data_IF_417003896474
#
_entry.id   IF_417003896474
#
_cell.length_a   1.000
_cell.length_b   1.000
_cell.length_c   1.000
_cell.angle_alpha   90.00
_cell.angle_beta   90.00
_cell.angle_gamma   90.00
#
_symmetry.space_group_name_H-M   'P 1'
#
loop_
_entity.id
_entity.type
_entity.pdbx_description
1 polymer ?
#
# COMPACT_ATOMS: atom_id res chain seq x y z
N UNK A 1 14.30 -0.68 -32.11
CA UNK A 1 13.47 0.89 -31.93
C UNK A 1 13.35 1.24 -30.31
N UNK A 2 13.68 2.31 -30.62
CA UNK A 2 13.97 3.21 -29.06
C UNK A 2 12.63 3.87 -28.78
N UNK A 3 12.00 4.02 -27.57
CA UNK A 3 11.09 4.02 -26.96
C UNK A 3 11.44 5.26 -26.84
N UNK A 4 11.80 6.84 -27.31
CA UNK A 4 11.71 7.93 -26.99
C UNK A 4 10.66 8.51 -25.55
N UNK A 5 10.12 8.09 -24.84
CA UNK A 5 9.61 8.73 -23.88
C UNK A 5 9.89 10.19 -23.72
N UNK A 6 9.46 10.91 -24.58
CA UNK A 6 9.01 12.55 -24.54
C UNK A 6 8.36 12.78 -22.94
N UNK A 7 9.46 13.07 -21.98
CA UNK A 7 9.03 13.56 -20.59
C UNK A 7 8.94 14.94 -20.98
N UNK A 8 7.53 15.12 -20.64
CA UNK A 8 7.14 16.69 -20.49
C UNK A 8 7.54 17.05 -19.35
N UNK A 9 8.46 18.05 -19.13
CA UNK A 9 9.35 18.51 -17.91
C UNK A 9 8.04 20.16 -17.64
N UNK A 10 7.68 20.11 -16.42
CA UNK A 10 6.72 20.58 -15.86
C UNK A 10 7.77 21.96 -16.04
N UNK A 11 7.08 22.98 -16.03
CA UNK A 11 7.22 24.49 -16.27
C UNK A 11 8.26 25.08 -14.88
N UNK A 12 8.89 23.50 -13.52
CA UNK A 12 9.51 24.46 -12.89
C UNK A 12 10.87 23.21 -12.91
N UNK A 13 11.21 23.13 -13.81
CA UNK A 13 12.43 22.23 -13.75
C UNK A 13 12.73 20.72 -12.94
N UNK A 14 11.15 20.38 -12.69
CA UNK A 14 10.96 19.43 -11.88
C UNK A 14 10.31 18.03 -12.35
N UNK A 15 11.38 16.69 -12.51
CA UNK A 15 10.81 15.61 -12.38
C UNK A 15 9.81 15.38 -12.46
N UNK A 16 8.72 14.88 -13.92
CA UNK A 16 7.04 14.24 -13.95
C UNK A 16 7.16 13.28 -13.06
N UNK A 17 5.87 13.21 -11.71
CA UNK A 17 6.00 12.20 -10.53
C UNK A 17 5.91 11.09 -11.70
N UNK A 18 6.37 9.76 -11.15
CA UNK A 18 6.49 8.38 -11.69
C UNK A 18 5.30 7.99 -12.12
N UNK A 19 5.22 7.53 -12.98
CA UNK A 19 3.68 7.02 -13.63
C UNK A 19 2.82 8.00 -14.00
N UNK A 20 3.73 9.24 -13.91
CA UNK A 20 2.67 10.44 -15.18
C UNK A 20 1.61 11.23 -13.95
N UNK A 21 1.33 11.17 -12.83
CA UNK A 21 0.58 11.21 -11.70
C UNK A 21 0.41 11.24 -10.66
N UNK A 22 0.85 12.32 -9.92
CA UNK A 22 1.44 12.27 -8.43
C UNK A 22 -0.58 12.26 -7.49
N UNK A 23 -0.59 10.90 -6.82
CA UNK A 23 -1.79 10.58 -6.42
C UNK A 23 -1.94 11.31 -4.82
N UNK A 24 -2.25 12.00 -4.39
CA UNK A 24 -3.13 12.32 -3.30
C UNK A 24 -4.00 12.05 -2.79
N UNK A 25 -4.06 11.05 -1.63
CA UNK A 25 -5.21 10.33 -1.19
C UNK A 25 -5.82 10.76 -0.15
N UNK A 26 -5.66 12.41 0.26
CA UNK A 26 -5.18 12.54 1.59
C UNK A 26 -7.23 13.78 1.11
N UNK A 27 -8.33 12.86 1.77
CA UNK A 27 -9.78 13.26 1.93
C UNK A 27 -9.70 15.01 2.79
N UNK A 28 -9.79 16.40 2.08
CA UNK A 28 -10.24 17.23 2.30
C UNK A 28 -11.34 17.92 3.15
N UNK A 29 -12.79 16.88 2.64
CA UNK A 29 -14.08 17.13 2.62
C UNK A 29 -14.56 16.44 4.11
N UNK A 30 -14.52 16.99 5.34
CA UNK A 30 -14.90 16.44 6.70
C UNK A 30 -16.63 15.60 6.16
N UNK A 31 -17.09 15.90 5.30
CA UNK A 31 -18.65 14.97 4.92
C UNK A 31 -18.54 14.03 4.81
N UNK A 32 -17.53 14.09 3.25
CA UNK A 32 -17.50 12.78 3.25
C UNK A 32 -16.32 12.11 4.28
N UNK A 33 -15.23 12.47 4.56
CA UNK A 33 -14.52 11.40 5.30
C UNK A 33 -15.71 10.95 7.01
N UNK A 34 -16.79 11.80 7.28
CA UNK A 34 -17.51 11.17 8.30
C UNK A 34 -18.82 10.25 8.14
N UNK A 35 -19.02 10.03 6.43
CA UNK A 35 -19.61 9.29 5.60
C UNK A 35 -18.74 8.07 5.64
N UNK A 36 -17.67 8.41 5.00
CA UNK A 36 -16.82 7.02 4.82
C UNK A 36 -16.57 6.08 6.20
N UNK A 37 -16.41 6.91 7.24
CA UNK A 37 -16.12 6.31 8.78
C UNK A 37 -17.24 5.89 8.68
N UNK A 38 -18.46 6.35 8.38
CA UNK A 38 -19.74 5.44 9.17
C UNK A 38 -19.89 4.01 8.07
N UNK A 39 -18.89 3.70 7.24
CA UNK A 39 -19.40 2.38 6.33
C UNK A 39 -18.37 1.55 6.65
N UNK A 40 -17.47 1.85 7.88
CA UNK A 40 -16.42 0.87 8.03
C UNK A 40 -16.85 -0.13 8.22
N UNK A 41 -16.99 -1.19 8.26
CA UNK A 41 -17.64 -2.91 8.73
C UNK A 41 -16.01 -3.00 9.58
N UNK A 42 -15.23 -2.71 9.47
CA UNK A 42 -14.23 -3.76 9.99
C UNK A 42 -13.12 -2.18 10.77
N UNK A 43 -12.51 -2.49 12.36
CA UNK A 43 -11.82 -1.40 12.34
C UNK A 43 -10.60 -2.37 12.82
N UNK A 44 -9.18 -1.68 12.50
CA UNK A 44 -8.25 -2.27 12.73
C UNK A 44 -6.62 -0.93 12.85
N UNK A 45 -6.09 -1.43 13.87
CA UNK A 45 -5.28 -0.65 14.78
C UNK A 45 -4.40 -1.29 13.77
N UNK A 46 -3.52 -1.11 13.23
CA UNK A 46 -2.08 -0.20 11.77
C UNK A 46 -0.70 -0.93 12.95
N UNK A 47 -0.13 -2.10 12.20
CA UNK A 47 1.76 -1.81 12.94
C UNK A 47 2.25 -0.60 12.26
N UNK A 48 3.31 0.10 12.58
CA UNK A 48 3.94 0.60 12.67
C UNK A 48 4.14 0.91 11.32
N UNK A 49 4.65 -0.75 10.53
CA UNK A 49 4.96 -0.84 9.08
C UNK A 49 3.73 -0.33 8.08
N UNK A 50 2.36 -1.18 8.96
CA UNK A 50 1.73 -0.25 7.96
C UNK A 50 1.28 0.90 7.78
N UNK A 51 1.02 1.29 9.11
CA UNK A 51 0.57 3.34 9.11
C UNK A 51 2.00 3.61 8.58
N UNK A 52 3.07 3.34 8.08
CA UNK A 52 3.77 3.93 7.10
C UNK A 52 3.71 3.92 5.75
N UNK A 53 3.44 2.77 5.39
CA UNK A 53 2.89 2.40 3.73
C UNK A 53 1.80 2.95 3.29
N UNK A 54 0.45 3.31 4.34
CA UNK A 54 -0.66 4.31 4.74
C UNK A 54 -0.14 5.62 4.27
N UNK A 55 1.21 6.21 5.20
CA UNK A 55 1.43 7.37 4.82
C UNK A 55 1.95 7.59 3.75
N UNK A 56 2.39 6.86 3.33
CA UNK A 56 3.07 6.66 1.67
C UNK A 56 2.63 7.00 0.49
N UNK A 57 1.14 6.18 0.95
CA UNK A 57 -0.05 6.40 -0.02
C UNK A 57 -0.86 7.40 -0.24
N UNK A 58 -1.02 7.89 1.38
CA UNK A 58 -1.30 8.83 1.17
C UNK A 58 -0.75 10.16 0.20
N UNK A 59 0.31 10.72 0.74
CA UNK A 59 1.08 11.69 -0.02
C UNK A 59 1.62 11.34 -1.03
N UNK A 60 1.49 9.78 -2.10
CA UNK A 60 1.54 9.85 -2.96
C UNK A 60 2.85 9.31 -3.39
N UNK A 61 3.73 9.13 -2.76
CA UNK A 61 5.27 8.74 -2.71
C UNK A 61 4.98 7.07 -3.48
N UNK A 62 4.20 6.38 -3.14
CA UNK A 62 3.79 4.97 -4.19
C UNK A 62 2.90 5.35 -5.55
N UNK A 63 2.82 6.43 -5.96
CA UNK A 63 2.43 6.74 -6.95
C UNK A 63 2.93 5.84 -8.48
N UNK A 64 2.02 5.60 -9.28
CA UNK A 64 0.63 5.94 -9.35
C UNK A 64 -0.41 4.87 -8.29
N UNK A 65 0.06 4.57 -7.52
CA UNK A 65 -1.34 3.64 -6.55
C UNK A 65 -1.91 4.32 -6.03
N UNK A 66 -2.88 3.78 -6.04
CA UNK A 66 -4.43 5.00 -4.95
C UNK A 66 -4.43 3.82 -4.48
N UNK A 67 -3.94 2.82 -3.47
CA UNK A 67 -3.98 1.94 -2.28
C UNK A 67 -2.89 0.70 -2.56
N UNK A 68 -3.09 -0.01 -1.91
CA UNK A 68 -2.61 -1.65 -1.32
C UNK A 68 -3.05 -2.22 -2.92
N UNK A 69 -2.06 -2.49 -3.51
CA UNK A 69 -1.75 -3.71 -4.25
C UNK A 69 -3.26 -4.95 -4.47
N UNK A 70 -3.52 -5.21 -5.40
CA UNK A 70 -4.57 -5.89 -5.50
C UNK A 70 -3.79 -7.68 -5.70
N UNK A 71 -4.38 -9.09 -5.45
CA UNK A 71 -3.38 -9.78 -5.88
C UNK A 71 -3.37 -10.07 -7.14
N UNK A 72 -3.38 -9.45 -8.48
CA UNK A 72 -3.52 -9.08 -9.75
C UNK A 72 -2.12 -8.49 -9.69
N UNK A 73 -1.60 -7.81 -9.07
CA UNK A 73 -0.39 -6.25 -9.01
C UNK A 73 0.56 -6.91 -8.42
N UNK A 74 0.19 -7.40 -7.41
CA UNK A 74 0.97 -8.35 -6.22
C UNK A 74 1.73 -9.77 -6.99
N UNK A 75 0.92 -10.23 -7.41
CA UNK A 75 1.23 -11.17 -8.51
C UNK A 75 2.67 -10.60 -9.58
N UNK A 76 2.52 -10.11 -10.27
CA UNK A 76 2.98 -9.34 -10.99
C UNK A 76 4.19 -8.57 -10.79
N UNK A 77 4.29 -8.41 -9.75
CA UNK A 77 5.59 -7.16 -8.73
C UNK A 77 6.40 -8.58 -8.17
N UNK A 78 5.96 -9.52 -8.12
CA UNK A 78 6.97 -10.53 -7.52
C UNK A 78 7.62 -11.37 -8.23
N UNK A 79 6.86 -11.76 -9.63
CA UNK A 79 7.18 -12.23 -10.73
C UNK A 79 8.31 -11.25 -11.63
N UNK A 80 7.76 -10.28 -12.03
CA UNK A 80 8.56 -9.35 -12.98
C UNK A 80 8.84 -8.37 -12.87
N UNK A 81 8.50 -7.48 -11.38
CA UNK A 81 9.12 -6.49 -10.92
C UNK A 81 8.46 -4.99 -11.17
N UNK A 82 7.08 -5.53 -11.98
CA UNK A 82 6.48 -4.72 -12.59
C UNK A 82 5.01 -4.67 -12.03
N UNK A 83 4.07 -3.89 -12.15
CA UNK A 83 2.66 -3.78 -11.71
C UNK A 83 2.10 -4.04 -13.40
N UNK A 84 0.70 -4.33 -13.12
CA UNK A 84 0.26 -4.71 -14.19
C UNK A 84 -0.18 -3.69 -15.61
N UNK A 85 0.20 -2.78 -15.24
CA UNK A 85 0.55 -1.23 -16.46
C UNK A 85 1.57 -1.32 -17.03
N UNK A 86 3.43 -2.29 -16.32
CA UNK A 86 4.05 -2.53 -16.52
C UNK A 86 5.01 -1.67 -16.04
N UNK A 87 4.54 -0.39 -15.11
CA UNK A 87 5.49 0.29 -14.69
C UNK A 87 6.91 -0.53 -13.50
N UNK A 88 7.50 -0.15 -13.00
CA UNK A 88 8.57 -0.85 -12.45
C UNK A 88 7.98 -0.85 -10.50
N UNK A 89 7.98 -1.82 -10.36
CA UNK A 89 7.87 -1.82 -8.41
C UNK A 89 8.69 -3.05 -8.26
N UNK A 90 9.82 -2.48 -7.67
CA UNK A 90 10.84 -3.72 -6.63
C UNK A 90 10.27 -4.70 -6.06
N UNK A 91 9.18 -4.15 -4.81
CA UNK A 91 8.48 -4.52 -3.77
C UNK A 91 7.44 -4.46 -4.33
N UNK A 92 6.43 -5.47 -3.53
CA UNK A 92 4.72 -5.23 -3.57
C UNK A 92 4.51 -4.66 -2.34
N UNK A 93 3.48 -3.48 -2.43
CA UNK A 93 3.13 -2.33 -1.20
C UNK A 93 1.27 -3.64 -0.79
N UNK A 94 1.18 -3.82 0.16
CA UNK A 94 -0.07 -5.02 0.54
C UNK A 94 -0.36 -4.41 2.27
N UNK A 95 -1.65 -4.59 2.30
CA UNK A 95 -1.61 -4.68 3.57
C UNK A 95 -2.42 -6.31 4.10
N UNK A 96 -1.53 -6.39 5.24
CA UNK A 96 -1.71 -7.70 5.70
C UNK A 96 -2.05 -8.23 6.98
N UNK A 97 -3.29 -8.93 7.05
CA UNK A 97 -4.06 -9.43 8.25
C UNK A 97 -4.32 -10.80 8.54
N UNK A 98 -4.65 -11.07 9.85
CA UNK A 98 -5.26 -12.01 10.64
C UNK A 98 -6.52 -12.98 10.48
N UNK A 99 -7.24 -11.54 10.29
CA UNK A 99 -8.94 -11.50 10.37
C UNK A 99 -9.29 -12.36 8.77
N UNK A 100 -9.95 -13.35 9.48
CA UNK A 100 -10.38 -14.30 8.62
C UNK A 100 -12.06 -13.56 7.76
N UNK A 101 -12.55 -12.61 8.91
CA UNK A 101 -14.00 -12.54 8.41
C UNK A 101 -13.82 -11.55 6.54
N UNK A 102 -13.07 -10.82 6.95
CA UNK A 102 -12.97 -9.30 5.70
C UNK A 102 -13.23 -10.23 4.45
N UNK A 103 -14.03 -9.34 3.70
CA UNK A 103 -14.06 -10.22 2.24
C UNK A 103 -13.53 -8.80 1.29
N UNK A 104 -13.52 -8.99 -0.05
CA UNK A 104 -13.80 -7.80 -1.34
C UNK A 104 -15.20 -7.56 -1.13
N UNK A 105 -15.05 -5.94 -0.70
CA UNK A 105 -16.40 -5.35 -1.36
C UNK A 105 -16.19 -4.71 0.27
N UNK A 106 -16.12 -5.08 0.95
CA UNK A 106 -16.16 -4.83 2.64
C UNK A 106 -15.04 -3.66 2.70
N UNK A 107 -14.92 -2.70 4.00
CA UNK A 107 -14.48 -1.64 4.13
C UNK A 107 -13.60 -1.39 5.52
N UNK A 108 -12.43 -1.35 5.85
CA UNK A 108 -11.75 -1.43 6.82
C UNK A 108 -11.00 0.16 7.14
N UNK A 109 -11.87 0.41 8.25
CA UNK A 109 -11.04 1.85 9.24
C UNK A 109 -9.53 1.43 9.77
N UNK A 110 -8.25 2.02 9.25
CA UNK A 110 -7.43 2.07 9.75
C UNK A 110 -7.41 2.64 10.57
N UNK A 111 -6.54 2.36 12.06
CA UNK A 111 -6.08 3.43 12.99
C UNK A 111 -4.54 3.08 13.33
N UNK A 112 -4.18 4.41 13.78
CA UNK A 112 -2.72 4.15 14.26
C UNK A 112 -3.08 4.72 16.06
N UNK A 113 -2.40 4.37 16.88
CA UNK A 113 -2.22 5.01 18.35
C UNK A 113 -3.59 5.89 18.64
N UNK A 114 -4.57 4.31 17.88
CA UNK A 114 -6.11 5.65 18.30
C UNK A 114 -6.58 6.73 17.43
N UNK A 115 -5.69 7.19 16.52
CA UNK A 115 -5.80 7.74 15.62
C UNK A 115 -6.59 7.30 14.25
N UNK A 116 -7.44 7.92 13.49
CA UNK A 116 -8.15 6.90 12.41
C UNK A 116 -7.44 7.48 11.46
N UNK A 117 -6.52 6.85 10.84
CA UNK A 117 -5.58 7.86 9.35
C UNK A 117 -6.51 7.36 8.36
N UNK A 118 -6.84 6.48 7.77
CA UNK A 118 -7.50 6.12 6.90
C UNK A 118 -8.64 5.03 6.43
N UNK A 119 -9.61 4.90 5.31
CA UNK A 119 -10.13 4.02 5.32
C UNK A 119 -9.53 3.46 3.83
N UNK A 120 -9.66 1.31 3.88
CA UNK A 120 -9.12 0.71 3.24
C UNK A 120 -10.49 0.07 2.46
N UNK A 121 -10.97 0.20 1.11
CA UNK A 121 -12.01 -0.46 0.61
C UNK A 121 -11.22 -1.52 -0.11
N UNK A 122 -11.96 -2.96 0.60
CA UNK A 122 -11.21 -3.95 0.16
C UNK A 122 -11.69 -4.67 -1.23
N UNK A 123 -10.44 -4.46 -2.60
CA UNK A 123 -11.04 -5.11 -3.46
C UNK A 123 -10.30 -6.72 -3.68
N UNK A 124 -9.60 -6.98 -3.15
CA UNK A 124 -9.05 -8.24 -2.95
C UNK A 124 -8.51 -8.78 -1.49
N UNK A 125 -9.21 -10.33 -1.36
CA UNK A 125 -7.61 -10.93 -0.28
C UNK A 125 -7.58 -12.02 -0.44
N UNK A 126 -6.28 -12.60 -0.49
CA UNK A 126 -5.94 -14.04 -0.49
C UNK A 126 -4.42 -14.47 0.23
N UNK A 127 -4.64 -15.56 0.33
CA UNK A 127 -3.06 -15.70 1.38
C UNK A 127 -2.03 -16.14 0.54
N UNK A 128 -1.12 -15.23 0.43
CA UNK A 128 0.39 -15.57 0.06
C UNK A 128 1.24 -16.58 0.12
N UNK A 129 1.78 -17.39 -1.02
CA UNK A 129 2.82 -18.06 -0.68
C UNK A 129 4.11 -17.43 -0.48
N UNK A 130 4.11 -17.03 1.17
CA UNK A 130 5.68 -16.44 1.96
C UNK A 130 6.78 -17.06 1.18
N UNK A 131 7.20 -18.34 0.84
CA UNK A 131 8.24 -18.64 0.46
C UNK A 131 8.40 -17.94 -1.28
N UNK A 132 7.89 -18.14 -1.99
CA UNK A 132 8.00 -17.78 -3.33
C UNK A 132 8.20 -15.94 -3.24
N UNK A 133 7.30 -15.23 -2.36
CA UNK A 133 7.62 -13.68 -2.32
C UNK A 133 8.67 -13.20 -1.90
N UNK A 134 9.72 -14.36 -0.51
CA UNK A 134 10.97 -14.36 0.03
C UNK A 134 12.01 -14.77 -1.20
N UNK A 135 11.74 -15.38 -1.72
CA UNK A 135 12.68 -16.40 -2.87
C UNK A 135 12.54 -14.89 -4.35
N UNK A 136 11.19 -14.82 -4.66
CA UNK A 136 11.57 -13.77 -5.99
C UNK A 136 12.19 -12.02 -5.61
N UNK A 137 11.38 -11.98 -4.35
CA UNK A 137 11.93 -10.68 -3.97
C UNK A 137 13.63 -10.42 -3.41
N UNK A 138 13.58 -11.09 -2.53
CA UNK A 138 15.07 -11.16 -1.94
C UNK A 138 15.91 -12.19 -2.10
N UNK A 139 16.01 -13.23 -3.28
CA UNK A 139 16.52 -14.24 -4.04
C UNK A 139 16.86 -15.52 -2.65
N UNK A 140 16.34 -15.64 -1.19
CA UNK A 140 16.39 -16.06 -0.26
C UNK A 140 15.30 -16.35 0.19
N UNK A 141 15.65 -17.71 1.06
CA UNK A 141 14.35 -17.98 2.41
C UNK A 141 15.24 -18.37 3.23
N UNK A 142 16.08 -17.46 3.89
CA UNK A 142 17.16 -17.67 5.03
C UNK A 142 16.19 -16.72 5.96
N UNK A 143 15.75 -16.63 7.61
CA UNK A 143 15.10 -16.04 7.81
C UNK A 143 16.59 -15.09 8.96
N UNK A 144 18.03 -15.09 8.17
CA UNK A 144 19.35 -14.32 8.49
C UNK A 144 18.69 -13.05 8.00
N UNK A 145 17.93 -13.15 6.74
CA UNK A 145 17.72 -11.80 6.28
C UNK A 145 16.43 -10.97 6.46
N UNK A 146 16.62 -9.88 6.80
CA UNK A 146 15.94 -9.28 7.74
C UNK A 146 14.47 -8.95 6.72
N UNK A 147 14.09 -9.31 5.96
CA UNK A 147 12.89 -8.61 4.95
C UNK A 147 11.86 -9.82 5.33
N UNK A 148 12.94 -11.31 5.12
CA UNK A 148 12.38 -12.26 4.49
C UNK A 148 11.67 -12.84 6.31
N UNK A 149 12.58 -12.41 7.47
CA UNK A 149 12.22 -13.23 8.59
C UNK A 149 10.86 -11.88 9.18
N UNK A 150 11.00 -10.69 8.38
CA UNK A 150 9.61 -10.04 8.47
C UNK A 150 8.21 -10.97 8.05
N UNK A 151 8.66 -11.27 6.70
CA UNK A 151 7.48 -11.80 5.96
C UNK A 151 6.59 -13.14 6.72
N UNK A 152 7.87 -14.01 7.24
CA UNK A 152 7.41 -15.41 8.13
C UNK A 152 6.81 -14.97 9.21
N UNK A 153 7.38 -13.93 10.10
CA UNK A 153 7.45 -13.91 11.59
C UNK A 153 6.24 -12.21 12.11
N UNK A 154 6.13 -11.45 11.12
CA UNK A 154 5.53 -10.59 11.56
C UNK A 154 4.26 -9.91 10.66
N UNK A 155 4.27 -10.64 9.63
CA UNK A 155 3.01 -10.75 8.40
C UNK A 155 1.89 -11.26 8.61
N UNK A 156 0.84 -10.53 8.38
CA UNK A 156 -0.66 -11.60 8.81
C UNK A 156 -0.51 -12.94 7.75
N UNK A 157 -1.34 -14.06 7.55
CA UNK A 157 -1.99 -14.62 7.00
C UNK A 157 -2.44 -14.48 5.73
N UNK A 158 -3.10 -13.17 5.42
CA UNK A 158 -3.86 -12.76 4.91
C UNK A 158 -3.10 -11.31 4.15
N UNK A 159 -3.01 -11.70 2.63
CA UNK A 159 -3.10 -9.82 2.14
C UNK A 159 -4.20 -9.42 1.69
N UNK A 160 -4.46 -8.18 1.35
CA UNK A 160 -5.21 -7.33 1.39
C UNK A 160 -4.89 -6.10 0.40
N UNK A 161 -5.50 -6.08 -0.44
CA UNK A 161 -5.47 -5.19 -1.74
C UNK A 161 -6.50 -4.04 -1.51
N UNK A 162 -6.37 -3.13 -2.50
CA UNK A 162 -7.65 -2.15 -2.30
C UNK A 162 -7.48 -0.48 -1.80
N UNK A 163 -8.69 -0.11 -2.74
CA UNK A 163 -8.01 1.69 -2.54
C UNK A 163 -8.06 2.18 -1.05
N UNK A 164 -7.26 3.17 -1.33
CA UNK A 164 -7.17 3.95 0.50
C UNK A 164 -7.48 5.52 0.53
N UNK A 165 -8.56 5.69 1.71
CA UNK A 165 -8.78 7.05 1.31
C UNK A 165 -8.07 7.45 2.63
N UNK A 166 -7.21 8.55 2.60
CA UNK A 166 -6.69 9.01 3.80
C UNK A 166 -7.72 10.30 4.44
N UNK A 167 -7.42 10.25 5.67
CA UNK A 167 -7.94 11.25 6.63
C UNK A 167 -6.59 11.92 7.27
N UNK A 168 -6.17 11.61 7.89
CA UNK A 168 -5.06 12.52 8.79
C UNK A 168 -3.45 11.66 8.66
N UNK A 169 -2.65 12.61 8.62
CA UNK A 169 -1.35 11.77 8.20
C UNK A 169 -1.18 10.91 10.13
N UNK A 170 -0.69 9.22 9.59
CA UNK A 170 -0.11 9.02 11.07
C UNK A 170 1.03 9.79 12.32
N UNK A 171 0.79 9.85 12.90
CA UNK A 171 1.91 10.37 14.51
C UNK A 171 2.76 9.49 14.38
N UNK A 172 3.48 9.09 13.42
CA UNK A 172 5.01 8.04 13.23
C UNK A 172 6.17 9.26 14.00
N UNK A 173 6.87 8.33 15.43
CA UNK A 173 7.75 8.85 15.82
C UNK A 173 8.81 9.59 15.28
N UNK A 174 8.59 11.06 14.45
CA UNK A 174 9.23 11.91 13.76
C UNK A 174 10.18 12.32 15.13
N UNK A 175 11.34 12.11 14.67
CA UNK A 175 12.08 13.39 15.05
C UNK A 175 11.80 14.78 15.01
N UNK A 176 10.98 15.17 16.11
CA UNK A 176 11.01 16.78 16.20
C UNK A 176 11.85 17.39 15.66
N UNK A 177 12.77 17.60 14.20
CA UNK A 177 13.63 18.85 14.32
C UNK A 177 12.89 20.24 14.60
#
# INVERSE_FOLDING_TARGET
MELQQKTKTDTNGLIPPYGGELKNLIIKDKNLKNDLISKATYEFECSERNACDVELLMVGAFSPLEGFMDENNYNSVIKNNRNTNGLLFGLPIVFDSNNEKVKAGETILLTYKKQKIALLEVSSKWEPEKSLEAKLCYGTNSLDHPAVKMIFNERGRFYIGGRVYGFELPILSLIHI
#
